data_IF_252366491994
#
_entry.id   IF_252366491994
#
_cell.length_a   1.000
_cell.length_b   1.000
_cell.length_c   1.000
_cell.angle_alpha   90.00
_cell.angle_beta   90.00
_cell.angle_gamma   90.00
#
_symmetry.space_group_name_H-M   'P 1'
#
loop_
_entity.id
_entity.type
_entity.pdbx_description
1 polymer ?
#
# COMPACT_ATOMS: atom_id res chain seq x y z
N UNK A 1 13.78 9.50 42.91
CA UNK A 1 14.32 9.66 41.33
C UNK A 1 13.36 10.56 40.64
N UNK A 2 13.87 11.62 39.48
CA UNK A 2 12.57 11.97 39.20
C UNK A 2 12.19 11.46 38.02
N UNK A 3 11.16 12.01 37.44
CA UNK A 3 9.81 11.83 36.25
C UNK A 3 10.34 12.00 34.89
N UNK A 4 10.63 11.26 34.00
CA UNK A 4 11.22 11.99 32.72
C UNK A 4 10.24 12.75 32.06
N UNK A 5 8.89 12.88 32.17
CA UNK A 5 8.01 13.68 31.29
C UNK A 5 7.91 15.17 32.36
N UNK A 6 7.79 14.99 33.35
CA UNK A 6 7.18 16.15 34.31
C UNK A 6 8.66 16.70 35.00
N UNK A 7 9.62 16.24 34.92
CA UNK A 7 10.60 16.47 35.66
C UNK A 7 10.48 16.68 37.46
N UNK A 8 9.21 16.50 37.75
CA UNK A 8 9.12 16.29 39.28
C UNK A 8 9.66 15.39 39.94
N UNK A 9 9.91 15.14 41.46
CA UNK A 9 10.67 14.16 41.99
C UNK A 9 9.14 13.52 42.88
N UNK A 10 9.92 12.47 41.85
CA UNK A 10 9.24 11.05 42.41
C UNK A 10 9.09 10.82 44.48
N UNK A 11 7.88 10.72 44.46
CA UNK A 11 7.79 10.94 46.16
C UNK A 11 7.47 9.30 47.06
N UNK A 12 6.96 8.67 45.94
CA UNK A 12 6.82 7.21 46.01
C UNK A 12 7.05 6.56 44.95
N UNK A 13 8.45 5.69 45.49
CA UNK A 13 9.11 4.52 44.93
C UNK A 13 7.99 3.20 44.30
N UNK A 14 7.17 3.15 45.13
CA UNK A 14 6.19 2.00 44.59
C UNK A 14 5.41 2.07 43.84
N UNK A 15 4.93 3.48 43.29
CA UNK A 15 3.99 3.25 42.16
C UNK A 15 4.24 3.75 41.52
N UNK A 16 3.40 2.83 40.22
CA UNK A 16 3.38 2.73 38.64
C UNK A 16 3.28 3.80 37.85
N UNK A 17 2.81 5.03 38.38
CA UNK A 17 2.17 6.36 37.62
C UNK A 17 3.22 7.51 38.20
N UNK A 18 3.08 8.34 37.46
CA UNK A 18 3.55 9.58 38.43
C UNK A 18 2.10 10.41 39.30
N UNK A 19 2.29 10.84 40.06
CA UNK A 19 1.08 11.19 40.69
C UNK A 19 1.05 12.66 40.72
N UNK A 20 1.89 13.51 39.66
CA UNK A 20 1.34 14.83 39.22
C UNK A 20 1.34 14.62 37.42
N UNK A 21 1.47 13.67 36.57
CA UNK A 21 1.55 14.17 35.24
C UNK A 21 0.71 12.21 35.12
N UNK A 22 0.31 12.03 35.47
CA UNK A 22 -0.25 10.73 35.66
C UNK A 22 -0.08 9.16 34.73
N UNK A 23 1.12 9.79 34.40
CA UNK A 23 2.31 8.79 33.23
C UNK A 23 2.77 7.90 33.63
N UNK A 24 2.51 6.56 33.08
CA UNK A 24 3.10 5.51 33.77
C UNK A 24 5.07 5.59 34.02
N UNK A 25 5.41 4.85 34.96
CA UNK A 25 6.64 4.82 34.91
C UNK A 25 7.45 4.37 33.82
N UNK A 26 7.10 3.54 33.35
CA UNK A 26 7.51 2.15 32.87
C UNK A 26 7.22 2.09 31.46
N UNK A 27 6.87 3.36 30.70
CA UNK A 27 6.78 3.58 29.50
C UNK A 27 7.93 3.22 28.28
N UNK A 28 8.22 2.29 28.62
CA UNK A 28 8.97 1.90 27.15
C UNK A 28 8.44 0.69 26.41
N UNK A 29 6.92 0.88 26.58
CA UNK A 29 6.47 -0.28 26.14
C UNK A 29 5.32 -0.41 24.65
N UNK A 30 4.95 1.11 23.73
CA UNK A 30 4.26 0.73 22.49
C UNK A 30 5.28 1.52 21.63
N UNK A 31 6.22 1.91 21.68
CA UNK A 31 6.85 2.96 20.38
C UNK A 31 7.52 2.07 19.17
N UNK A 32 7.92 0.72 19.59
CA UNK A 32 7.70 -0.54 18.21
C UNK A 32 6.94 -0.97 17.47
N UNK A 33 5.64 -1.20 18.53
CA UNK A 33 4.64 -1.99 17.62
C UNK A 33 4.02 -1.00 16.77
N UNK A 34 4.07 0.32 16.64
CA UNK A 34 3.40 1.27 15.50
C UNK A 34 4.30 1.30 14.14
N UNK A 35 5.20 0.76 14.51
CA UNK A 35 6.15 0.89 13.23
C UNK A 35 6.41 -0.77 12.54
N UNK A 36 6.02 -2.19 13.52
CA UNK A 36 6.06 -3.25 13.00
C UNK A 36 4.40 -3.60 12.53
N UNK A 37 3.22 -2.84 12.65
CA UNK A 37 2.41 -2.67 12.55
C UNK A 37 2.12 -2.45 10.92
N UNK A 38 2.75 -1.23 10.59
CA UNK A 38 2.77 0.09 9.50
C UNK A 38 3.45 -1.16 8.58
N UNK A 39 4.69 -2.00 8.94
CA UNK A 39 5.30 -2.36 7.83
C UNK A 39 4.83 -3.75 7.40
N UNK A 40 3.93 -4.34 8.01
CA UNK A 40 3.29 -5.62 8.31
C UNK A 40 2.17 -4.78 6.92
N UNK A 41 0.93 -3.72 7.23
CA UNK A 41 0.42 -3.37 6.39
C UNK A 41 0.64 -3.01 5.20
N UNK A 42 2.55 -2.14 5.00
CA UNK A 42 2.95 -2.12 3.74
C UNK A 42 3.21 -2.85 2.87
N UNK A 43 3.57 -4.40 3.33
CA UNK A 43 3.81 -5.67 2.98
C UNK A 43 2.36 -6.06 2.05
N UNK A 44 1.49 -5.89 2.96
CA UNK A 44 0.18 -7.15 2.68
C UNK A 44 -0.63 -6.23 1.28
N UNK A 45 -0.13 -4.67 1.65
CA UNK A 45 -0.36 -3.86 0.98
C UNK A 45 0.41 -4.08 -0.90
N UNK A 46 2.09 -3.88 -0.61
CA UNK A 46 2.25 -4.12 -1.68
C UNK A 46 2.18 -5.69 -2.26
N UNK A 47 1.97 -6.89 -1.71
CA UNK A 47 1.05 -8.18 -2.15
C UNK A 47 0.03 -8.18 -2.85
N UNK A 48 -0.97 -6.99 -2.79
CA UNK A 48 -2.10 -6.85 -3.03
C UNK A 48 -1.65 -6.22 -4.73
N UNK A 49 -0.69 -5.08 -4.69
CA UNK A 49 -0.60 -4.35 -5.65
C UNK A 49 0.62 -5.28 -6.69
N UNK A 50 1.54 -6.61 -6.19
CA UNK A 50 1.68 -7.57 -7.29
C UNK A 50 0.80 -8.61 -7.80
N UNK A 51 -0.07 -9.19 -6.88
CA UNK A 51 -1.23 -9.90 -7.48
C UNK A 51 -1.82 -9.33 -8.12
N UNK A 52 -2.51 -7.79 -8.38
CA UNK A 52 -3.62 -7.00 -9.18
C UNK A 52 -2.47 -6.41 -10.64
N UNK A 53 -0.92 -6.45 -10.25
CA UNK A 53 -0.19 -6.26 -11.48
C UNK A 53 0.39 -7.23 -12.66
N UNK A 54 0.03 -8.81 -11.88
CA UNK A 54 -0.03 -10.17 -12.25
C UNK A 54 -1.08 -10.32 -13.41
N UNK A 55 -2.14 -9.95 -12.48
CA UNK A 55 -3.41 -10.17 -12.78
C UNK A 55 -4.06 -9.59 -14.16
N UNK A 56 -3.13 -8.23 -14.28
CA UNK A 56 -3.51 -7.34 -15.14
C UNK A 56 -2.67 -7.52 -16.65
N UNK A 57 -1.32 -8.42 -16.30
CA UNK A 57 -0.65 -8.43 -17.22
C UNK A 57 -1.06 -9.74 -18.06
N UNK A 58 -1.08 -10.89 -17.17
CA UNK A 58 -2.06 -11.99 -17.35
C UNK A 58 -3.29 -11.40 -18.65
N UNK A 59 -3.99 -10.60 -18.29
CA UNK A 59 -5.66 -10.39 -18.73
C UNK A 59 -5.11 -9.82 -20.25
N UNK A 60 -3.74 -8.95 -19.95
CA UNK A 60 -3.42 -8.16 -21.20
C UNK A 60 -3.19 -9.23 -22.05
N UNK A 61 -2.11 -10.07 -21.93
CA UNK A 61 -1.68 -11.36 -22.93
C UNK A 61 -3.09 -12.23 -23.68
N UNK A 62 -3.91 -12.49 -22.79
CA UNK A 62 -4.91 -13.64 -23.03
C UNK A 62 -5.47 -12.68 -24.05
N UNK A 63 -6.13 -11.70 -23.67
CA UNK A 63 -6.95 -10.71 -24.22
C UNK A 63 -5.88 -10.57 -25.79
N UNK A 64 -4.77 -10.45 -25.98
CA UNK A 64 -3.86 -9.78 -26.82
C UNK A 64 -3.51 -11.36 -27.97
N UNK A 65 -3.69 -12.61 -27.20
CA UNK A 65 -3.88 -13.63 -27.82
C UNK A 65 -5.13 -13.76 -28.77
N UNK A 66 -5.94 -13.82 -28.06
CA UNK A 66 -7.06 -13.64 -28.54
C UNK A 66 -7.76 -12.91 -29.67
N UNK A 67 -7.31 -11.39 -29.85
CA UNK A 67 -6.99 -10.56 -30.76
C UNK A 67 -6.69 -11.00 -32.15
N UNK A 68 -5.58 -11.67 -31.60
CA UNK A 68 -4.47 -11.92 -33.23
C UNK A 68 -4.82 -13.37 -33.72
N UNK A 69 -5.67 -13.93 -32.96
CA UNK A 69 -6.51 -15.05 -34.19
C UNK A 69 -7.76 -14.89 -34.48
N UNK A 70 -8.65 -14.03 -34.16
CA UNK A 70 -9.89 -13.93 -34.55
C UNK A 70 -9.59 -12.69 -34.80
N UNK A 71 -8.70 -12.11 -35.56
CA UNK A 71 -8.70 -10.75 -36.10
C UNK A 71 -10.09 -10.78 -37.68
N UNK A 72 -9.96 -11.64 -37.89
CA UNK A 72 -10.96 -11.67 -39.66
C UNK A 72 -12.23 -11.59 -38.90
N UNK A 73 -12.63 -12.35 -37.31
CA UNK A 73 -13.91 -12.34 -36.92
C UNK A 73 -14.53 -10.74 -36.93
N UNK A 74 -13.48 -10.30 -35.65
CA UNK A 74 -13.67 -8.94 -35.10
C UNK A 74 -13.69 -7.63 -36.40
N UNK A 75 -13.37 -7.54 -37.37
CA UNK A 75 -13.25 -7.47 -38.70
C UNK A 75 -14.99 -7.30 -39.56
N UNK A 76 -15.07 -8.51 -39.36
CA UNK A 76 -16.66 -8.74 -40.30
C UNK A 76 -17.77 -8.37 -39.24
N UNK A 77 -17.48 -8.46 -38.15
CA UNK A 77 -18.87 -7.52 -37.25
C UNK A 77 -18.63 -6.48 -37.26
N UNK A 78 -17.88 -5.34 -37.32
CA UNK A 78 -18.28 -3.92 -37.40
C UNK A 78 -17.05 -3.42 -36.10
N UNK A 79 -17.00 -4.34 -34.92
CA UNK A 79 -16.58 -3.77 -33.67
C UNK A 79 -15.40 -3.12 -33.47
N UNK A 80 -15.30 -1.65 -33.57
CA UNK A 80 -14.46 -0.48 -33.96
C UNK A 80 -12.79 -1.06 -33.15
N UNK A 81 -12.02 -1.03 -34.20
CA UNK A 81 -10.22 -0.81 -33.40
C UNK A 81 -10.14 -0.61 -32.21
N UNK A 82 -11.01 0.23 -32.37
CA UNK A 82 -10.55 1.87 -30.94
C UNK A 82 -10.80 1.03 -29.46
N UNK A 83 -12.21 0.71 -29.71
CA UNK A 83 -13.13 0.14 -28.30
C UNK A 83 -11.78 -0.98 -28.17
N UNK A 84 -11.52 -1.80 -28.59
CA UNK A 84 -10.84 -3.51 -28.40
C UNK A 84 -9.67 -2.53 -27.69
N UNK A 85 -9.10 -1.77 -28.80
CA UNK A 85 -7.66 -0.80 -28.18
C UNK A 85 -7.43 -0.59 -26.65
N UNK A 86 -8.88 0.21 -26.77
CA UNK A 86 -8.80 1.14 -25.50
C UNK A 86 -8.63 -0.44 -24.17
N UNK A 87 -9.32 -1.20 -23.86
CA UNK A 87 -9.61 -2.67 -23.56
C UNK A 87 -8.11 -2.85 -22.83
N UNK A 88 -7.64 -2.69 -24.00
CA UNK A 88 -6.02 -3.51 -23.33
C UNK A 88 -4.90 -2.78 -22.86
N UNK A 89 -4.91 -1.55 -23.57
CA UNK A 89 -4.24 -0.57 -22.92
C UNK A 89 -4.72 0.30 -21.64
N UNK A 90 -5.87 -0.35 -21.13
CA UNK A 90 -5.78 -0.29 -19.30
C UNK A 90 -5.48 -1.53 -18.66
N UNK A 91 -5.75 -2.78 -19.30
CA UNK A 91 -5.03 -3.81 -18.39
C UNK A 91 -3.57 -3.79 -18.76
N UNK A 92 -3.05 -3.22 -19.19
CA UNK A 92 -1.60 -3.04 -19.31
C UNK A 92 -1.14 -1.69 -18.86
N UNK A 93 -1.96 -0.60 -18.70
CA UNK A 93 -1.16 0.43 -17.47
C UNK A 93 -2.07 0.11 -16.23
N UNK A 94 -2.66 -0.95 -15.89
CA UNK A 94 -2.93 -0.61 -14.02
C UNK A 94 -1.89 -1.97 -13.68
N UNK A 95 -1.67 -3.29 -14.90
CA UNK A 95 -0.32 -3.91 -15.13
C UNK A 95 0.72 -3.44 -14.43
N UNK A 96 1.28 -3.07 -15.14
CA UNK A 96 2.59 -2.42 -15.27
C UNK A 96 2.84 -1.44 -13.83
N UNK A 97 1.65 -0.25 -13.46
CA UNK A 97 1.84 0.91 -12.68
C UNK A 97 1.87 -0.52 -11.36
N UNK A 98 0.79 -1.44 -11.04
CA UNK A 98 1.35 -2.38 -9.49
C UNK A 98 2.18 -2.79 -9.95
N UNK A 99 2.93 -3.13 -10.63
CA UNK A 99 4.35 -4.34 -10.53
C UNK A 99 5.47 -3.14 -10.04
N UNK A 100 5.32 -2.00 -10.95
CA UNK A 100 6.38 -1.22 -10.34
C UNK A 100 6.12 -0.50 -9.18
N UNK A 101 4.90 -0.45 -8.36
CA UNK A 101 4.82 -0.02 -6.86
C UNK A 101 5.27 -1.04 -6.13
N UNK A 102 5.06 -2.28 -6.30
CA UNK A 102 4.94 -3.24 -5.85
C UNK A 102 6.71 -3.81 -4.94
N UNK A 103 7.53 -3.15 -6.48
CA UNK A 103 9.13 -3.36 -5.53
C UNK A 103 9.66 -2.34 -4.70
N UNK A 104 9.06 -1.09 -4.72
CA UNK A 104 9.87 -0.31 -3.67
C UNK A 104 8.96 -0.32 -1.88
N UNK A 105 7.87 -0.94 -2.54
CA UNK A 105 6.60 -1.13 -1.40
C UNK A 105 7.63 -2.58 -0.43
N UNK A 106 7.48 -3.35 -1.16
CA UNK A 106 8.38 -5.20 -0.29
C UNK A 106 9.52 -4.08 0.37
N UNK A 107 11.10 -3.72 -0.95
CA UNK A 107 11.76 -3.01 -0.15
C UNK A 107 11.76 -2.19 0.84
N UNK A 108 10.46 -0.96 1.02
CA UNK A 108 10.26 0.38 2.00
C UNK A 108 9.56 -0.75 3.23
N UNK A 109 9.12 -2.29 3.02
CA UNK A 109 8.56 -2.69 4.04
C UNK A 109 9.69 -3.40 5.13
N UNK A 110 10.57 -3.91 3.73
CA UNK A 110 11.75 -4.72 4.23
C UNK A 110 12.86 -4.07 5.19
N UNK A 111 13.11 -2.96 4.90
CA UNK A 111 13.82 -1.99 5.14
C UNK A 111 13.35 -1.31 6.43
N UNK A 112 12.45 -0.79 6.50
CA UNK A 112 11.53 -0.69 7.83
C UNK A 112 11.45 -1.72 8.81
N UNK A 113 11.96 -3.13 8.66
CA UNK A 113 11.72 -4.13 9.73
C UNK A 113 12.95 -4.08 10.11
N UNK A 114 14.35 -3.47 8.96
CA UNK A 114 15.61 -3.39 9.87
C UNK A 114 16.15 -2.48 10.33
N UNK A 115 14.82 -1.61 10.92
CA UNK A 115 14.95 -0.08 11.65
C UNK A 115 15.95 0.75 10.72
N UNK A 116 15.89 0.28 9.30
CA UNK A 116 16.93 1.50 8.58
C UNK A 116 16.35 2.34 7.90
N UNK A 117 16.57 3.32 7.77
CA UNK A 117 15.90 4.26 6.31
C UNK A 117 14.52 4.62 6.57
N UNK A 118 13.81 5.23 8.04
CA UNK A 118 12.50 5.45 7.92
C UNK A 118 12.30 6.21 6.77
N UNK A 119 12.57 7.48 6.09
CA UNK A 119 12.21 7.85 5.01
C UNK A 119 11.66 7.65 3.54
N UNK A 120 12.43 6.00 3.57
CA UNK A 120 12.15 5.13 1.89
C UNK A 120 11.17 4.69 2.53
N UNK A 121 11.29 3.79 3.68
CA UNK A 121 9.65 3.41 3.82
C UNK A 121 8.23 4.40 3.84
N UNK A 122 8.44 5.11 4.12
CA UNK A 122 7.41 6.44 4.12
C UNK A 122 7.19 6.76 2.55
N UNK A 123 8.18 6.89 1.40
CA UNK A 123 8.30 7.43 0.17
C UNK A 123 7.46 6.01 -0.20
N UNK A 124 7.99 4.83 -0.25
CA UNK A 124 7.19 3.21 -0.63
C UNK A 124 5.98 3.39 -0.16
N UNK A 125 5.42 3.53 0.89
CA UNK A 125 3.61 3.80 0.97
C UNK A 125 3.20 4.68 0.50
N UNK A 126 3.62 5.54 0.46
CA UNK A 126 3.10 6.47 -0.83
C UNK A 126 3.08 6.12 -2.54
N UNK A 127 4.24 5.90 -2.81
CA UNK A 127 4.13 5.39 -4.01
C UNK A 127 2.47 4.17 -3.98
N UNK A 128 2.58 2.83 -3.52
CA UNK A 128 2.00 2.46 -3.74
C UNK A 128 0.63 2.81 -3.42
N UNK A 129 0.23 4.00 -2.44
CA UNK A 129 -1.00 4.42 -2.55
C UNK A 129 -1.08 5.02 -3.83
N UNK A 130 -0.50 5.97 -4.63
CA UNK A 130 -0.04 6.36 -5.97
C UNK A 130 -0.95 5.45 -7.06
N UNK A 131 -0.40 4.40 -6.32
CA UNK A 131 -0.41 3.37 -7.96
C UNK A 131 -2.05 2.79 -7.82
N UNK A 132 -2.67 2.65 -6.11
CA UNK A 132 -3.66 2.52 -6.05
C UNK A 132 -4.70 3.56 -6.76
N UNK A 133 -4.65 4.64 -6.50
CA UNK A 133 -5.50 6.02 -7.31
C UNK A 133 -5.29 5.52 -8.37
N UNK A 134 -3.86 5.56 -9.23
CA UNK A 134 -4.20 5.51 -10.69
C UNK A 134 -5.17 4.09 -11.04
N UNK A 135 -5.03 3.07 -10.20
CA UNK A 135 -5.42 1.77 -10.91
C UNK A 135 -6.76 1.89 -10.77
N UNK A 136 -7.51 3.01 -9.43
CA UNK A 136 -9.09 3.24 -9.51
C UNK A 136 -9.40 3.69 -10.88
N UNK A 137 -8.44 4.75 -11.24
CA UNK A 137 -8.92 6.13 -12.39
C UNK A 137 -9.03 5.38 -13.41
N UNK A 138 -7.99 4.32 -14.04
CA UNK A 138 -8.29 2.90 -15.13
C UNK A 138 -9.41 2.49 -15.05
N UNK A 139 -9.76 1.74 -14.08
CA UNK A 139 -10.95 0.77 -13.73
C UNK A 139 -11.99 1.83 -13.74
N UNK A 140 -12.19 2.90 -13.70
CA UNK A 140 -13.30 3.64 -13.44
C UNK A 140 -13.55 4.57 -15.30
N UNK A 141 -12.10 4.83 -15.97
CA UNK A 141 -12.12 5.18 -17.55
C UNK A 141 -12.45 4.07 -18.31
N UNK A 142 -11.68 2.47 -17.80
CA UNK A 142 -12.23 2.32 -19.08
C UNK A 142 -13.21 0.84 -19.09
N UNK A 143 -14.18 1.49 -17.76
CA UNK A 143 -15.28 0.18 -17.91
C UNK A 143 -15.34 -1.01 -17.74
N UNK A 144 -14.58 -2.06 -16.99
CA UNK A 144 -14.18 -3.28 -17.00
C UNK A 144 -15.47 -4.17 -17.01
N UNK A 145 -15.80 -4.85 -17.09
CA UNK A 145 -17.23 -5.79 -16.74
C UNK A 145 -16.68 -6.65 -15.91
N UNK A 146 -15.25 -6.69 -15.30
CA UNK A 146 -14.71 -7.58 -14.13
C UNK A 146 -14.61 -6.21 -12.84
N UNK A 147 -14.49 -5.07 -12.95
CA UNK A 147 -14.10 -4.28 -12.14
C UNK A 147 -14.53 -4.48 -10.78
N UNK A 148 -15.82 -4.93 -10.65
CA UNK A 148 -15.99 -5.14 -9.02
C UNK A 148 -14.67 -5.89 -8.37
N UNK A 149 -14.28 -7.37 -8.80
CA UNK A 149 -13.71 -7.93 -8.58
C UNK A 149 -11.97 -7.07 -8.08
N UNK A 150 -11.85 -6.47 -9.21
CA UNK A 150 -10.56 -5.50 -9.16
C UNK A 150 -10.80 -4.61 -7.92
N UNK A 151 -12.11 -4.16 -7.87
CA UNK A 151 -11.78 -2.72 -6.84
C UNK A 151 -12.04 -3.30 -5.36
N UNK A 152 -12.70 -4.62 -5.26
CA UNK A 152 -12.71 -5.08 -3.70
C UNK A 152 -11.17 -5.70 -3.70
N UNK A 153 -10.47 -6.24 -4.54
CA UNK A 153 -8.70 -6.19 -4.25
C UNK A 153 -8.31 -4.64 -4.15
N UNK A 154 -8.62 -3.24 -4.78
CA UNK A 154 -8.11 -2.34 -4.05
C UNK A 154 -8.49 -1.83 -2.96
N UNK A 155 -9.52 -1.48 -2.64
CA UNK A 155 -10.00 -0.92 -1.71
C UNK A 155 -9.10 -0.82 -0.12
N UNK A 156 -8.71 -2.68 -0.16
CA UNK A 156 -7.76 -3.14 1.19
C UNK A 156 -6.60 -2.38 0.99
N UNK A 157 -5.82 -2.59 -0.47
CA UNK A 157 -4.13 -1.69 -0.78
C UNK A 157 -4.73 -0.50 -0.29
N UNK A 158 -5.64 0.58 -0.59
CA UNK A 158 -5.87 2.00 -0.59
C UNK A 158 -5.89 1.90 1.22
N UNK A 159 -6.98 1.16 1.49
CA UNK A 159 -6.82 1.14 3.47
C UNK A 159 -5.73 0.88 4.41
N UNK A 160 -5.09 -0.01 3.47
CA UNK A 160 -3.53 -0.55 4.36
C UNK A 160 -2.25 0.37 4.04
N UNK A 161 -2.52 0.81 2.85
CA UNK A 161 -1.05 2.15 2.24
C UNK A 161 -1.51 3.19 3.32
N UNK A 162 -2.66 3.99 2.92
CA UNK A 162 -3.06 4.64 4.02
C UNK A 162 -2.84 4.88 5.23
N UNK A 163 -3.61 3.52 5.95
CA UNK A 163 -2.90 3.12 7.82
C UNK A 163 -1.83 3.50 7.50
N UNK A 164 -0.60 2.64 6.65
CA UNK A 164 0.73 2.23 6.54
C UNK A 164 1.53 3.65 6.91
N UNK A 165 0.76 4.98 6.03
CA UNK A 165 1.47 6.33 6.50
C UNK A 165 1.71 6.84 7.32
N UNK A 166 -0.38 6.86 8.32
CA UNK A 166 -0.10 7.42 9.04
C UNK A 166 0.17 6.38 10.44
N UNK A 167 0.59 5.73 10.57
CA UNK A 167 1.55 5.20 11.44
C UNK A 167 2.94 5.23 11.27
N UNK A 168 3.44 5.44 9.95
CA UNK A 168 4.70 5.52 10.48
C UNK A 168 4.65 7.06 10.32
N UNK A 169 3.87 7.82 10.16
CA UNK A 169 4.19 9.27 10.74
C UNK A 169 4.25 9.15 12.26
N UNK A 170 3.56 8.86 12.44
CA UNK A 170 3.35 8.11 14.23
C UNK A 170 4.51 7.91 15.14
N UNK A 171 5.04 6.87 14.27
CA UNK A 171 6.09 6.26 14.81
C UNK A 171 7.57 7.14 14.87
N UNK A 172 7.22 8.21 13.80
CA UNK A 172 8.72 9.61 13.72
C UNK A 172 9.69 9.64 15.05
N UNK A 173 8.83 9.73 16.27
CA UNK A 173 9.77 9.97 17.38
C UNK A 173 10.72 8.31 17.62
N UNK A 174 10.45 7.64 17.08
CA UNK A 174 11.17 6.30 17.51
C UNK A 174 12.78 5.96 16.56
N UNK A 175 12.53 7.18 15.84
CA UNK A 175 14.40 7.31 14.98
C UNK A 175 14.82 8.05 15.37
N UNK A 176 14.78 9.06 16.65
CA UNK A 176 15.92 9.70 16.75
C UNK A 176 16.28 9.45 18.02
#
# INVERSE_FOLDING_TARGET
>A
MNCVECGKEIVDETSSFCAYCGNPFDSKKNKSEFLGIATILLIIASTFAATLGIIGLLNYQANVAAYTTNLDYYLSIGVGEAEYMATFLGFLLFGIINVIAFIPGMIGGFLSLLKKRFRFSLISSIIVLCSSLATFIIIWYYGYGYADIVLMSEIPMLVFSFLSIFLINKSKKDFV
#
